data_IF_221234385516
#
_entry.id   IF_221234385516
#
_cell.length_a   1.000
_cell.length_b   1.000
_cell.length_c   1.000
_cell.angle_alpha   90.00
_cell.angle_beta   90.00
_cell.angle_gamma   90.00
#
_symmetry.space_group_name_H-M   'P 1'
#
loop_
_entity.id
_entity.type
_entity.pdbx_description
1 polymer ?
#
# COMPACT_ATOMS: atom_id res chain seq x y z
N UNK A 1 -5.93 27.85 13.37
CA UNK A 1 -6.40 26.37 14.69
C UNK A 1 -5.84 25.60 14.20
N UNK A 2 -4.88 25.26 15.02
CA UNK A 2 -4.29 23.35 14.38
C UNK A 2 -5.11 22.42 14.41
N UNK A 3 -4.84 21.05 13.59
CA UNK A 3 -5.40 20.34 13.76
C UNK A 3 -5.67 19.54 15.49
N UNK A 4 -7.17 19.26 15.47
CA UNK A 4 -7.23 18.71 16.72
C UNK A 4 -6.62 16.83 17.04
N UNK A 5 -6.28 16.50 17.86
CA UNK A 5 -6.07 14.85 18.29
C UNK A 5 -7.16 14.17 17.73
N UNK A 6 -8.16 14.43 17.70
CA UNK A 6 -9.16 13.36 16.69
C UNK A 6 -8.79 13.11 15.42
N UNK A 7 -8.30 14.55 14.85
CA UNK A 7 -8.24 14.54 13.16
C UNK A 7 -7.09 14.03 13.29
N UNK A 8 -6.26 14.27 13.93
CA UNK A 8 -4.61 13.53 13.26
C UNK A 8 -4.70 11.91 13.75
N UNK A 9 -5.60 11.70 14.55
CA UNK A 9 -5.80 10.35 14.94
C UNK A 9 -6.36 9.64 13.80
N UNK A 10 -7.61 10.20 12.75
CA UNK A 10 -8.92 9.77 12.00
C UNK A 10 -7.25 9.66 10.22
N UNK A 11 -6.53 10.59 10.40
CA UNK A 11 -6.05 10.99 9.62
C UNK A 11 -4.59 9.28 9.05
N UNK A 12 -4.61 9.24 10.68
CA UNK A 12 -3.65 8.25 10.58
C UNK A 12 -3.95 6.58 10.32
N UNK A 13 -5.22 7.20 10.72
CA UNK A 13 -6.04 5.31 10.60
C UNK A 13 -6.48 5.21 9.16
N UNK A 14 -6.90 6.42 7.97
CA UNK A 14 -6.96 6.28 6.96
C UNK A 14 -5.63 5.51 6.44
N UNK A 15 -4.24 6.51 6.44
CA UNK A 15 -3.26 6.38 5.86
C UNK A 15 -2.88 4.98 6.63
N UNK A 16 -2.93 4.56 6.85
CA UNK A 16 -2.99 3.13 7.87
C UNK A 16 -3.53 1.63 6.71
N UNK A 17 -4.92 2.02 6.57
CA UNK A 17 -5.90 1.31 6.04
C UNK A 17 -5.37 1.64 4.31
N UNK A 18 -4.65 2.62 3.67
CA UNK A 18 -4.11 2.70 2.20
C UNK A 18 -3.45 2.08 2.21
N UNK A 19 -1.93 2.06 3.20
CA UNK A 19 -0.65 1.68 3.38
C UNK A 19 -1.10 -0.34 3.09
N UNK A 20 -1.85 -0.43 4.04
CA UNK A 20 -1.96 -2.09 3.96
C UNK A 20 -2.59 -2.29 2.48
N UNK A 21 -3.33 -1.22 1.97
CA UNK A 21 -3.73 -1.45 0.51
C UNK A 21 -2.60 -1.84 0.05
N UNK A 22 -2.24 -0.76 -0.55
CA UNK A 22 -0.57 -1.10 -1.29
C UNK A 22 0.56 -2.09 -1.26
N UNK A 23 0.60 -2.77 -0.03
CA UNK A 23 1.28 -3.69 0.45
C UNK A 23 0.67 -4.99 -0.10
N UNK A 24 -0.75 -4.89 -0.09
CA UNK A 24 -1.29 -6.31 0.05
C UNK A 24 -1.17 -6.37 -2.18
N UNK A 25 -1.52 -5.10 -3.15
CA UNK A 25 -1.46 -5.16 -4.12
C UNK A 25 -0.22 -5.20 -4.79
N UNK A 26 1.16 -5.14 -3.83
CA UNK A 26 2.37 -5.40 -4.00
C UNK A 26 2.97 -7.23 -3.84
N UNK A 27 2.37 -7.65 -2.89
CA UNK A 27 2.09 -8.91 -2.67
C UNK A 27 1.48 -9.86 -2.93
N UNK A 28 0.42 -9.55 -3.96
CA UNK A 28 -0.45 -10.76 -4.04
C UNK A 28 0.34 -11.29 -5.48
N UNK A 29 1.11 -10.09 -6.37
CA UNK A 29 1.44 -10.72 -7.27
C UNK A 29 2.79 -11.78 -6.89
N UNK A 30 3.36 -11.68 -5.78
CA UNK A 30 4.23 -12.68 -5.39
C UNK A 30 4.00 -14.04 -4.69
N UNK A 31 2.38 -13.36 -4.40
CA UNK A 31 1.77 -14.89 -3.99
C UNK A 31 1.17 -15.88 -4.95
N UNK A 32 0.83 -15.21 -6.17
CA UNK A 32 0.45 -15.94 -7.24
C UNK A 32 1.69 -16.90 -7.86
N UNK A 33 3.04 -16.21 -7.80
CA UNK A 33 3.91 -16.98 -8.35
C UNK A 33 4.98 -17.71 -7.61
N UNK A 34 4.32 -17.62 -5.71
CA UNK A 34 4.56 -19.38 -5.31
C UNK A 34 3.81 -19.73 -4.97
N UNK A 35 2.60 -19.91 -5.60
CA UNK A 35 1.43 -20.62 -5.75
C UNK A 35 1.83 -21.87 -7.07
N UNK A 36 2.47 -21.00 -8.39
CA UNK A 36 2.95 -21.55 -9.55
C UNK A 36 4.14 -22.00 -9.12
N UNK A 37 4.99 -21.43 -8.29
CA UNK A 37 6.62 -22.32 -8.25
C UNK A 37 5.62 -23.83 -7.10
N UNK A 38 4.99 -23.99 -6.37
CA UNK A 38 5.00 -25.26 -5.46
C UNK A 38 4.51 -26.28 -6.60
N UNK A 39 3.31 -25.69 -7.72
CA UNK A 39 3.54 -26.34 -8.79
C UNK A 39 3.96 -26.90 -9.72
N UNK A 40 5.30 -26.11 -9.70
CA UNK A 40 6.54 -26.99 -10.90
C UNK A 40 6.14 -26.03 -12.18
N UNK A 41 5.17 -24.30 -12.04
CA UNK A 41 5.14 -23.78 -13.24
C UNK A 41 6.05 -23.06 -13.39
N UNK A 42 6.79 -22.64 -12.35
CA UNK A 42 8.08 -21.98 -12.38
C UNK A 42 9.05 -22.31 -11.91
N UNK A 43 10.45 -21.37 -12.12
CA UNK A 43 11.67 -22.15 -11.82
C UNK A 43 12.16 -21.72 -10.41
N UNK A 44 13.14 -21.65 -9.78
CA UNK A 44 13.34 -21.11 -8.26
C UNK A 44 14.04 -19.93 -8.96
N UNK A 45 14.49 -19.72 -10.24
CA UNK A 45 15.53 -18.77 -10.71
C UNK A 45 14.35 -16.89 -11.17
N UNK A 46 12.90 -17.75 -11.26
CA UNK A 46 12.09 -16.81 -11.61
C UNK A 46 11.38 -16.60 -10.38
N UNK A 47 10.83 -17.38 -9.10
CA UNK A 47 10.39 -17.20 -7.75
C UNK A 47 11.85 -16.42 -7.37
N UNK A 48 12.55 -16.13 -7.67
CA UNK A 48 14.10 -15.59 -6.89
C UNK A 48 14.05 -14.05 -7.53
N UNK A 49 13.61 -13.92 -9.12
CA UNK A 49 13.40 -12.67 -9.46
C UNK A 49 12.47 -11.90 -8.97
N UNK A 50 10.96 -12.66 -8.88
CA UNK A 50 10.12 -11.82 -8.53
C UNK A 50 9.84 -11.27 -7.02
N UNK A 51 10.41 -12.25 -6.22
CA UNK A 51 11.03 -11.43 -4.80
C UNK A 51 11.79 -10.12 -4.96
N UNK A 52 12.59 -10.15 -5.65
CA UNK A 52 13.79 -9.39 -5.67
C UNK A 52 12.92 -8.26 -6.15
N UNK A 53 11.74 -8.30 -7.16
CA UNK A 53 11.24 -7.04 -7.53
C UNK A 53 10.21 -6.09 -7.06
N UNK A 54 9.86 -7.56 -5.72
CA UNK A 54 8.19 -7.32 -4.75
C UNK A 54 9.31 -6.66 -3.47
N UNK A 55 10.44 -6.73 -3.97
CA UNK A 55 11.25 -6.41 -2.33
C UNK A 55 11.20 -4.85 -2.89
N UNK A 56 11.68 -4.48 -4.19
CA UNK A 56 11.80 -3.26 -4.60
C UNK A 56 10.76 -2.46 -4.58
N UNK A 57 9.88 -2.90 -4.70
CA UNK A 57 8.39 -1.95 -4.83
C UNK A 57 7.91 -1.77 -3.07
N UNK A 58 7.89 -2.85 -2.56
CA UNK A 58 8.15 -2.54 -0.89
C UNK A 58 8.95 -1.35 -0.21
N UNK A 59 10.11 -1.67 -0.46
CA UNK A 59 10.85 -0.18 -0.65
C UNK A 59 10.51 1.18 -1.35
N UNK A 60 10.15 1.04 -2.02
CA UNK A 60 9.25 2.61 -2.67
C UNK A 60 8.15 2.87 -2.04
N UNK A 61 7.13 1.94 -1.83
CA UNK A 61 6.03 2.14 -1.04
C UNK A 61 6.85 2.56 0.35
N UNK A 62 7.68 2.19 0.98
CA UNK A 62 8.28 2.50 2.59
C UNK A 62 8.59 4.30 2.81
N UNK A 63 9.14 3.92 1.56
CA UNK A 63 9.90 5.52 0.96
C UNK A 63 8.59 6.68 0.92
N UNK A 64 7.80 6.15 0.48
CA UNK A 64 6.33 7.14 0.29
C UNK A 64 6.21 7.35 1.27
N UNK A 65 5.51 6.64 2.32
CA UNK A 65 4.87 6.41 3.56
C UNK A 65 5.98 6.83 4.87
N UNK A 66 6.89 6.85 3.97
CA UNK A 66 7.96 8.11 5.47
C UNK A 66 8.14 9.65 4.95
N UNK A 67 6.89 9.96 3.85
CA UNK A 67 6.65 11.59 3.51
C UNK A 67 5.46 11.86 5.01
N UNK A 68 5.44 13.81 4.43
CA UNK A 68 4.37 14.21 5.33
C UNK A 68 2.99 13.57 5.62
N UNK A 69 1.98 13.72 6.31
CA UNK A 69 0.80 13.06 6.76
C UNK A 69 0.19 14.03 5.38
N UNK A 70 -0.05 14.96 5.07
CA UNK A 70 -0.69 16.39 4.27
C UNK A 70 -0.25 15.51 2.79
N UNK A 71 0.87 15.09 2.13
CA UNK A 71 1.21 14.60 1.25
C UNK A 71 0.64 12.76 1.17
N UNK A 72 0.45 11.91 2.05
CA UNK A 72 -0.10 11.21 2.21
C UNK A 72 -1.79 11.16 2.00
N UNK A 73 -2.49 11.66 2.83
CA UNK A 73 -3.70 12.18 2.70
C UNK A 73 -3.85 12.94 1.18
N UNK A 74 -2.92 13.44 0.45
CA UNK A 74 -3.22 13.80 -1.08
C UNK A 74 -3.23 12.50 -2.06
N UNK A 75 -2.72 11.74 -1.53
CA UNK A 75 -2.13 10.33 -2.55
C UNK A 75 -3.41 9.32 -2.54
N UNK A 76 -4.32 9.36 -1.24
CA UNK A 76 -5.33 8.69 -0.58
C UNK A 76 -6.37 9.27 -1.31
N UNK A 77 -6.49 10.13 -1.80
CA UNK A 77 -8.01 10.88 -2.53
C UNK A 77 -8.05 11.15 -3.61
N UNK A 78 -6.59 10.71 -4.27
CA UNK A 78 -6.99 10.40 -5.70
C UNK A 78 -6.40 9.69 -5.88
N UNK A 79 -6.39 8.18 -5.29
CA UNK A 79 -6.78 7.23 -5.72
C UNK A 79 -8.45 6.40 -5.47
N UNK A 80 -8.96 6.25 -6.94
CA UNK A 80 -9.76 6.75 -7.47
C UNK A 80 -11.00 5.51 -6.08
N UNK A 81 -10.30 3.88 -5.75
CA UNK A 81 -10.65 2.67 -5.28
C UNK A 81 -10.56 2.79 -3.48
N UNK A 82 -10.09 4.06 -3.26
CA UNK A 82 -10.77 4.29 -1.69
C UNK A 82 -11.65 4.41 -1.19
N UNK A 83 -12.13 3.86 -0.27
CA UNK A 83 -13.54 4.69 0.09
C UNK A 83 -13.52 5.93 0.82
N UNK A 84 -12.78 6.54 1.26
CA UNK A 84 -12.98 7.72 1.92
C UNK A 84 -11.71 8.96 1.21
N UNK A 85 -12.32 10.07 1.54
CA UNK A 85 -11.61 11.45 1.43
C UNK A 85 -10.62 11.84 1.80
N UNK A 86 -10.54 13.66 1.58
CA UNK A 86 -9.61 13.99 2.16
C UNK A 86 -9.52 14.43 4.18
N UNK A 87 -11.05 14.28 4.15
CA UNK A 87 -11.62 14.92 5.00
C UNK A 87 -12.14 13.74 6.04
N UNK A 88 -11.60 12.17 5.05
CA UNK A 88 -11.83 10.57 5.79
C UNK A 88 -13.52 10.62 6.15
N UNK A 89 -14.30 11.24 5.05
CA UNK A 89 -15.95 10.87 4.50
C UNK A 89 -15.86 10.03 3.75
N UNK A 90 -16.51 9.13 3.99
CA UNK A 90 -16.81 7.87 2.69
C UNK A 90 -17.30 8.20 1.63
N UNK A 91 -16.58 7.58 0.62
CA UNK A 91 -16.82 8.07 -1.02
C UNK A 91 -18.17 7.59 -1.76
N UNK A 92 -18.79 6.71 -1.15
CA UNK A 92 -19.90 6.52 -1.83
C UNK A 92 -21.29 6.94 -1.81
#
# INVERSE_FOLDING_TARGET
MGESEDQKRRKQEIIGKYHNKKMKEALEPLFQKFQKWKDGEVSHYELSDSIHECHKEMQRIYSIFNSSREFLMKLVEADDDMPFDRNGNRTD
#
